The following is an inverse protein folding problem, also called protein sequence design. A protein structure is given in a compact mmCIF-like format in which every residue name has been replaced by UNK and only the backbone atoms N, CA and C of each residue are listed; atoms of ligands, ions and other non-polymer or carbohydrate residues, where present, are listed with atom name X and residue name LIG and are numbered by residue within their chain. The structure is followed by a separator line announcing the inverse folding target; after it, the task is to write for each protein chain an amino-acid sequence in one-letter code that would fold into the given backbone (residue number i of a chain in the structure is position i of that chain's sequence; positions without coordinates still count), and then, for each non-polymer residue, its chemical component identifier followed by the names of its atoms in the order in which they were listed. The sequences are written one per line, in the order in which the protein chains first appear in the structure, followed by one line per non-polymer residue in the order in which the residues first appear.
data_IF_913736176482
#
_entry.id   IF_913736176482
#
_cell.length_a   1.000
_cell.length_b   1.000
_cell.length_c   1.000
_cell.angle_alpha   90.00
_cell.angle_beta   90.00
_cell.angle_gamma   90.00
#
_symmetry.space_group_name_H-M   'P 1'
#
loop_
_entity.id
_entity.type
_entity.pdbx_description
1 polymer ?
#
# COMPACT_ATOMS: atom_id res chain seq x y z
N UNK A 1 39.36 6.18 -9.69
CA UNK A 1 38.13 6.16 -9.40
C UNK A 1 37.18 6.79 -10.34
N UNK A 2 36.54 5.46 -11.28
CA UNK A 2 35.77 6.64 -12.62
C UNK A 2 34.66 5.82 -12.33
N UNK A 3 33.60 7.01 -12.46
CA UNK A 3 32.51 6.81 -12.23
C UNK A 3 32.10 6.53 -13.93
N UNK A 4 31.20 5.22 -13.95
CA UNK A 4 30.93 4.40 -14.76
C UNK A 4 29.21 5.20 -15.24
N UNK A 5 29.38 5.98 -16.14
CA UNK A 5 27.86 6.58 -16.67
C UNK A 5 27.33 5.74 -17.71
N UNK A 6 26.48 5.22 -17.24
CA UNK A 6 25.26 3.90 -17.83
C UNK A 6 24.46 5.02 -18.45
N UNK A 7 24.07 4.73 -20.14
CA UNK A 7 22.68 5.73 -20.29
C UNK A 7 21.49 4.90 -20.07
N UNK A 8 20.69 5.44 -19.44
CA UNK A 8 18.94 5.42 -19.16
C UNK A 8 18.40 5.22 -20.84
N UNK A 9 18.52 4.11 -20.92
CA UNK A 9 17.56 4.25 -22.33
C UNK A 9 16.09 3.66 -21.74
N UNK A 10 15.20 5.11 -21.14
CA UNK A 10 13.71 5.13 -21.40
C UNK A 10 13.24 4.63 -22.43
N UNK A 11 12.67 3.17 -22.43
CA UNK A 11 11.57 2.49 -23.77
C UNK A 11 10.83 2.30 -22.86
N UNK A 12 9.21 3.29 -23.34
CA UNK A 12 8.41 3.32 -23.12
C UNK A 12 7.27 2.47 -22.66
N UNK A 13 7.10 2.12 -21.10
CA UNK A 13 6.18 0.40 -21.14
C UNK A 13 5.11 1.05 -20.20
N UNK A 14 5.17 2.36 -20.80
CA UNK A 14 4.01 2.86 -20.17
C UNK A 14 2.16 2.82 -20.42
N UNK A 15 2.21 2.73 -21.90
CA UNK A 15 1.22 2.11 -22.60
C UNK A 15 1.03 0.50 -22.51
N UNK A 16 0.30 0.40 -21.29
CA UNK A 16 0.11 -1.15 -21.33
C UNK A 16 -0.31 -1.82 -20.23
N UNK A 17 0.19 -0.84 -18.92
CA UNK A 17 -0.38 -1.45 -17.74
C UNK A 17 -1.68 -1.54 -16.95
N UNK A 18 -2.25 -2.51 -17.46
CA UNK A 18 -3.71 -2.56 -16.85
C UNK A 18 -3.25 -2.25 -15.25
N UNK A 19 -3.88 -1.12 -14.88
CA UNK A 19 -3.79 -0.84 -12.95
C UNK A 19 -5.26 -1.25 -13.00
N UNK A 20 -5.79 -1.93 -12.37
CA UNK A 20 -6.61 -2.51 -11.79
C UNK A 20 -7.33 -1.33 -11.09
N UNK A 21 -7.03 -0.66 -11.04
CA UNK A 21 -7.03 0.70 -9.96
C UNK A 21 -7.62 2.02 -10.99
N UNK A 22 -7.36 2.13 -12.48
CA UNK A 22 -7.98 3.13 -13.51
C UNK A 22 -8.83 3.08 -14.23
N UNK A 23 -9.53 2.08 -13.87
CA UNK A 23 -11.00 2.15 -14.22
C UNK A 23 -11.86 2.81 -13.73
N UNK A 24 -11.70 3.20 -12.38
CA UNK A 24 -12.90 4.18 -11.15
C UNK A 24 -11.94 5.59 -11.20
N UNK A 25 -11.36 5.95 -11.54
CA UNK A 25 -10.98 7.40 -11.49
C UNK A 25 -11.81 8.57 -11.34
N UNK A 26 -12.93 8.31 -11.97
CA UNK A 26 -14.24 8.91 -12.45
C UNK A 26 -15.64 8.41 -10.87
N UNK A 27 -15.30 9.30 -9.89
CA UNK A 27 -15.70 9.51 -8.67
C UNK A 27 -15.62 9.39 -7.15
N UNK A 28 -14.24 9.34 -6.74
CA UNK A 28 -13.65 8.89 -5.72
C UNK A 28 -14.15 10.31 -4.91
N UNK A 29 -14.83 10.16 -3.90
CA UNK A 29 -15.17 10.88 -2.94
C UNK A 29 -14.05 11.37 -1.68
N UNK A 30 -13.59 12.42 -2.04
CA UNK A 30 -12.49 11.85 -1.05
C UNK A 30 -12.97 11.81 0.70
N UNK A 31 -12.42 10.94 1.53
CA UNK A 31 -12.33 9.99 2.92
C UNK A 31 -12.80 11.57 3.59
N UNK A 32 -13.39 11.61 4.55
CA UNK A 32 -14.16 12.50 5.67
C UNK A 32 -13.44 11.97 6.45
N UNK A 33 -13.59 13.48 7.70
CA UNK A 33 -12.57 13.66 9.34
C UNK A 33 -13.22 11.94 9.74
N UNK A 34 -15.03 11.54 9.46
CA UNK A 34 -15.44 10.29 10.13
C UNK A 34 -14.80 9.24 10.04
N UNK A 35 -14.52 8.75 8.64
CA UNK A 35 -13.90 7.90 7.82
C UNK A 35 -12.57 7.75 8.07
N UNK A 36 -12.26 8.75 8.33
CA UNK A 36 -10.49 8.54 8.82
C UNK A 36 -10.14 8.07 10.37
N UNK A 37 -11.44 8.93 11.27
CA UNK A 37 -11.32 8.29 12.48
C UNK A 37 -11.58 6.91 12.92
N UNK A 38 -12.64 6.30 12.07
CA UNK A 38 -13.05 4.67 11.66
C UNK A 38 -11.81 4.07 11.13
N UNK A 39 -10.84 4.08 10.80
CA UNK A 39 -9.67 3.53 10.45
C UNK A 39 -8.73 3.81 11.42
N UNK A 40 -8.59 4.81 11.74
CA UNK A 40 -7.98 4.93 13.13
C UNK A 40 -7.68 4.11 14.29
N UNK A 41 -9.64 3.91 14.70
CA UNK A 41 -10.18 3.27 16.05
C UNK A 41 -9.78 1.90 15.28
N UNK A 42 -10.05 1.40 14.14
CA UNK A 42 -10.06 -0.09 13.15
C UNK A 42 -8.34 -0.58 13.44
N UNK A 43 -7.59 0.33 13.50
CA UNK A 43 -5.92 -0.02 13.39
C UNK A 43 -5.92 -0.21 14.76
N UNK A 44 -6.15 0.87 16.07
CA UNK A 44 -6.16 0.51 17.64
C UNK A 44 -6.78 -0.62 18.30
N UNK A 45 -7.73 -1.04 17.26
CA UNK A 45 -8.69 -2.05 17.82
C UNK A 45 -9.31 -2.40 16.47
N UNK A 46 -8.24 -3.87 16.23
CA UNK A 46 -8.90 -4.41 14.83
C UNK A 46 -9.99 -5.42 14.91
N UNK A 47 -10.70 -5.61 15.88
CA UNK A 47 -11.97 -6.24 16.53
C UNK A 47 -13.24 -5.84 16.75
N UNK A 48 -12.69 -4.53 16.88
CA UNK A 48 -13.58 -3.52 17.36
C UNK A 48 -14.87 -3.92 16.48
N UNK A 49 -16.46 -3.88 17.07
CA UNK A 49 -17.57 -3.83 15.88
C UNK A 49 -18.15 -2.66 15.87
N UNK A 50 -18.91 -2.34 15.51
CA UNK A 50 -20.15 -1.14 14.91
C UNK A 50 -20.24 -0.58 16.18
N UNK A 51 -20.86 -1.08 17.63
CA UNK A 51 -21.02 -0.96 18.68
C UNK A 51 -20.05 0.14 19.44
N UNK A 52 -18.93 -1.24 19.28
CA UNK A 52 -17.25 -0.49 19.92
C UNK A 52 -17.06 0.71 19.45
N UNK A 53 -17.12 1.02 17.72
CA UNK A 53 -16.48 1.83 17.56
C UNK A 53 -17.10 3.10 17.33
N UNK A 54 -18.72 2.91 17.16
CA UNK A 54 -19.73 4.01 17.56
C UNK A 54 -19.52 4.71 18.70
N UNK A 55 -18.85 3.45 19.82
CA UNK A 55 -18.59 4.83 21.18
C UNK A 55 -16.84 5.58 21.14
N UNK A 56 -16.47 5.09 20.51
CA UNK A 56 -15.01 5.63 20.55
C UNK A 56 -15.44 6.96 19.54
N UNK A 57 -16.31 6.69 18.46
CA UNK A 57 -16.45 7.86 17.57
C UNK A 57 -17.32 8.98 18.22
N UNK A 58 -17.98 8.48 18.91
CA UNK A 58 -19.35 8.93 19.09
C UNK A 58 -20.71 9.43 18.37
N UNK A 59 -20.38 8.46 17.45
CA UNK A 59 -21.70 8.73 15.75
C UNK A 59 -22.14 7.73 16.50
N UNK A 60 -23.51 7.58 16.07
CA UNK A 60 -24.85 6.54 16.05
C UNK A 60 -24.09 5.18 15.61
N UNK A 61 -24.19 3.80 15.83
CA UNK A 61 -23.85 2.66 15.63
C UNK A 61 -24.04 2.69 13.82
N UNK A 62 -25.78 3.00 13.34
CA UNK A 62 -26.21 2.52 12.00
C UNK A 62 -25.10 3.46 10.87
N UNK A 63 -25.05 4.88 11.35
CA UNK A 63 -23.62 5.42 10.85
C UNK A 63 -22.50 4.46 10.71
N UNK A 64 -21.99 4.46 11.42
CA UNK A 64 -20.84 3.55 11.83
C UNK A 64 -20.76 2.76 10.63
N UNK A 65 -22.05 1.80 10.85
CA UNK A 65 -22.28 0.45 9.79
C UNK A 65 -22.29 1.24 8.40
N UNK A 66 -22.97 2.16 8.00
CA UNK A 66 -23.10 2.51 6.59
C UNK A 66 -21.85 3.10 6.06
N UNK A 67 -21.04 3.65 7.13
CA UNK A 67 -19.35 3.74 6.58
C UNK A 67 -18.65 3.44 6.32
N UNK A 68 -18.28 1.92 7.22
CA UNK A 68 -17.64 0.39 6.91
C UNK A 68 -17.98 -0.15 5.94
N UNK A 69 -19.21 -0.20 5.39
CA UNK A 69 -20.08 -0.75 4.17
C UNK A 69 -19.13 -0.06 3.26
N UNK A 70 -19.53 1.24 2.84
CA UNK A 70 -19.14 2.10 1.55
C UNK A 70 -17.68 1.86 1.60
N UNK A 71 -16.49 1.99 2.82
CA UNK A 71 -15.13 1.97 2.77
C UNK A 71 -14.89 0.99 2.33
N UNK A 72 -15.22 -0.44 2.72
CA UNK A 72 -15.20 -1.72 1.72
C UNK A 72 -15.59 -1.72 0.40
N UNK A 73 -16.65 -1.05 0.00
CA UNK A 73 -17.38 -1.36 -1.23
C UNK A 73 -16.67 -0.66 -2.36
N UNK A 74 -16.15 0.88 -1.35
CA UNK A 74 -15.53 1.52 -2.58
C UNK A 74 -13.77 0.62 -2.43
N UNK A 75 -13.53 -0.27 -1.76
CA UNK A 75 -12.62 -0.74 -2.00
C UNK A 75 -11.01 0.03 -0.62
N UNK A 76 -11.83 0.90 -0.22
CA UNK A 76 -10.73 1.37 0.69
C UNK A 76 -9.91 0.63 1.80
N UNK A 77 -10.91 -0.29 2.35
CA UNK A 77 -10.75 -1.26 2.90
C UNK A 77 -10.86 -2.61 2.33
N UNK A 78 -9.85 -3.17 2.21
CA UNK A 78 -9.11 -4.14 1.36
C UNK A 78 -9.45 -5.49 2.43
N UNK A 79 -9.58 -5.49 3.63
CA UNK A 79 -9.86 -6.56 4.53
C UNK A 79 -9.65 -6.18 5.71
N UNK A 80 -9.69 -7.08 7.34
CA UNK A 80 -9.60 -7.11 8.59
C UNK A 80 -8.68 -7.96 9.29
N UNK A 81 -7.63 -8.32 8.09
CA UNK A 81 -6.48 -9.14 8.74
C UNK A 81 -5.07 -8.34 9.23
N UNK A 82 -4.92 -8.96 10.41
CA UNK A 82 -3.77 -8.62 11.50
C UNK A 82 -2.32 -8.26 10.45
N UNK A 83 -1.86 -6.63 10.82
CA UNK A 83 -0.67 -6.28 10.53
C UNK A 83 0.24 -7.11 10.98
N UNK A 84 1.08 -8.15 10.05
CA UNK A 84 2.33 -8.75 10.13
C UNK A 84 3.66 -7.85 10.05
N UNK A 85 4.28 -8.29 11.31
CA UNK A 85 5.54 -7.71 10.96
C UNK A 85 6.35 -8.93 10.51
N UNK A 86 6.95 -8.69 9.21
CA UNK A 86 7.41 -9.79 8.31
C UNK A 86 8.39 -10.14 9.62
N UNK A 87 9.89 -9.36 9.28
CA UNK A 87 10.99 -9.38 10.52
C UNK A 87 10.95 -10.41 11.67
N UNK A 88 9.91 -10.08 12.31
CA UNK A 88 9.08 -10.45 13.64
C UNK A 88 8.50 -11.85 13.51
N UNK A 89 8.46 -12.05 12.17
CA UNK A 89 8.02 -13.61 12.14
C UNK A 89 8.95 -14.64 11.79
N UNK A 90 10.55 -13.94 11.41
CA UNK A 90 11.28 -14.84 11.32
C UNK A 90 12.02 -14.59 9.76
N UNK A 91 11.33 -13.11 8.89
CA UNK A 91 12.17 -13.40 7.43
C UNK A 91 12.92 -11.73 7.61
N UNK A 92 13.99 -11.86 8.33
CA UNK A 92 14.69 -10.83 8.72
C UNK A 92 15.65 -10.10 7.64
N UNK A 93 15.87 -10.82 6.69
CA UNK A 93 16.22 -10.74 5.66
C UNK A 93 15.44 -9.45 4.54
N UNK A 94 15.46 -8.75 4.19
CA UNK A 94 14.33 -7.71 3.47
C UNK A 94 15.57 -7.22 1.93
N UNK A 95 15.32 -7.30 0.54
CA UNK A 95 15.96 -6.84 -0.23
C UNK A 95 14.91 -6.19 -1.02
N UNK A 96 14.87 -5.21 -1.84
CA UNK A 96 14.50 -4.36 -3.25
C UNK A 96 15.02 -4.45 -4.41
N UNK A 97 13.84 -5.24 -5.30
CA UNK A 97 14.88 -6.22 -6.36
C UNK A 97 14.41 -5.47 -7.53
N UNK A 98 14.92 -4.58 -8.65
CA UNK A 98 14.50 -4.00 -9.90
C UNK A 98 14.64 -4.98 -10.87
N UNK A 99 13.72 -5.49 -11.65
CA UNK A 99 13.85 -6.36 -12.86
C UNK A 99 13.63 -5.47 -14.38
N UNK A 100 14.03 -5.94 -15.29
CA UNK A 100 14.25 -5.55 -16.60
C UNK A 100 13.77 -6.48 -17.24
N UNK A 101 12.12 -6.32 -17.64
CA UNK A 101 11.41 -7.30 -18.49
C UNK A 101 11.82 -7.51 -20.11
N UNK A 102 11.35 -8.29 -20.66
CA UNK A 102 11.10 -8.17 -22.06
C UNK A 102 9.80 -7.60 -22.38
N UNK A 103 10.00 -7.12 -23.79
CA UNK A 103 9.21 -6.22 -24.46
C UNK A 103 7.40 -7.23 -24.38
N UNK A 104 6.27 -6.93 -23.95
CA UNK A 104 5.21 -7.44 -23.89
C UNK A 104 5.20 -8.15 -22.65
N UNK A 105 5.98 -8.75 -21.68
CA UNK A 105 5.94 -9.88 -20.79
C UNK A 105 5.74 -9.69 -19.36
N UNK A 106 4.41 -8.84 -19.12
CA UNK A 106 4.35 -8.14 -18.15
C UNK A 106 3.10 -9.23 -17.39
N UNK A 107 2.14 -9.74 -17.99
CA UNK A 107 1.15 -10.76 -17.52
C UNK A 107 2.28 -12.07 -17.60
N UNK A 108 2.64 -12.12 -17.84
CA UNK A 108 3.93 -13.40 -18.21
C UNK A 108 4.88 -13.17 -16.68
N UNK A 109 5.53 -12.13 -16.61
CA UNK A 109 6.04 -11.88 -15.25
C UNK A 109 5.28 -11.56 -14.25
N UNK A 110 4.20 -11.41 -14.22
CA UNK A 110 2.71 -10.90 -13.06
C UNK A 110 3.04 -12.80 -12.33
N UNK A 111 2.54 -13.51 -13.70
CA UNK A 111 2.30 -15.11 -13.07
C UNK A 111 3.50 -15.23 -11.89
N UNK A 112 4.58 -15.36 -13.07
CA UNK A 112 5.41 -16.08 -12.56
C UNK A 112 5.68 -15.22 -10.79
N UNK A 113 5.82 -14.03 -10.44
CA UNK A 113 5.90 -13.41 -9.62
C UNK A 113 5.34 -13.93 -8.38
N UNK A 114 3.29 -14.00 -8.13
CA UNK A 114 2.63 -14.27 -7.61
C UNK A 114 3.35 -16.22 -7.33
N UNK A 115 4.41 -16.52 -8.03
CA UNK A 115 4.61 -18.07 -7.58
C UNK A 115 5.32 -18.12 -7.15
N UNK A 116 6.30 -17.07 -6.07
CA UNK A 116 7.58 -16.68 -5.13
C UNK A 116 7.00 -15.95 -4.23
N UNK A 117 7.12 -17.03 -2.73
CA UNK A 117 6.32 -16.69 -1.55
C UNK A 117 7.04 -15.49 -0.74
N UNK A 118 8.19 -15.33 -1.22
CA UNK A 118 9.15 -14.57 -0.08
C UNK A 118 8.91 -13.12 -1.19
N UNK A 119 8.36 -13.03 -2.08
CA UNK A 119 7.82 -11.97 -3.15
C UNK A 119 6.35 -11.02 -2.14
N UNK A 120 6.90 -9.77 -1.59
CA UNK A 120 5.75 -9.42 -1.02
C UNK A 120 4.71 -8.40 -1.96
N UNK A 121 5.75 -7.81 -2.57
CA UNK A 121 5.18 -6.30 -3.35
C UNK A 121 5.96 -6.42 -4.54
N UNK A 122 5.20 -6.05 -5.85
CA UNK A 122 5.70 -5.64 -7.00
C UNK A 122 4.90 -4.61 -7.92
N UNK A 123 5.84 -3.84 -7.91
CA UNK A 123 5.06 -2.81 -9.05
C UNK A 123 6.03 -2.51 -10.13
N UNK A 124 5.29 -2.45 -11.19
CA UNK A 124 5.11 -2.06 -12.74
C UNK A 124 5.92 -0.13 -12.25
N UNK A 125 7.04 0.30 -12.62
CA UNK A 125 7.78 1.48 -12.43
C UNK A 125 8.14 2.30 -13.79
N UNK A 126 8.12 3.51 -13.41
CA UNK A 126 8.59 4.18 -14.92
C UNK A 126 9.92 4.46 -14.12
N UNK A 127 11.04 4.08 -14.58
CA UNK A 127 12.67 4.19 -14.11
C UNK A 127 13.58 3.37 -14.65
N UNK A 128 14.77 2.85 -14.02
CA UNK A 128 16.07 2.44 -14.90
C UNK A 128 15.34 0.85 -14.76
N UNK A 129 14.12 -0.06 -14.62
CA UNK A 129 13.83 -1.22 -14.64
C UNK A 129 12.92 -0.89 -14.81
N UNK A 130 11.46 -2.07 -15.54
CA UNK A 130 10.25 -2.19 -15.37
C UNK A 130 9.34 -2.70 -14.54
N UNK A 131 10.04 -3.08 -13.43
CA UNK A 131 9.22 -3.75 -12.11
C UNK A 131 9.91 -3.36 -11.02
N UNK A 132 9.60 -3.04 -9.93
CA UNK A 132 9.99 -3.07 -8.61
C UNK A 132 9.76 -4.02 -7.56
N UNK A 133 10.33 -4.48 -7.07
CA UNK A 133 9.99 -5.45 -5.89
C UNK A 133 10.37 -5.42 -5.06
N UNK A 134 9.55 -5.50 -3.79
CA UNK A 134 10.15 -5.97 -2.45
C UNK A 134 10.45 -7.40 -2.00
N UNK A 135 11.25 -7.44 -1.44
CA UNK A 135 11.54 -9.66 -0.94
C UNK A 135 11.49 -9.60 0.53
N UNK A 136 11.38 -10.55 1.03
CA UNK A 136 11.94 -11.08 2.15
C UNK A 136 12.01 -12.53 2.22
N UNK A 137 13.28 -12.49 3.44
CA UNK A 137 13.47 -14.37 3.68
C UNK A 137 14.70 -14.24 5.24
N UNK A 138 14.55 -15.63 5.57
CA UNK A 138 14.96 -15.88 6.49
C UNK A 138 16.44 -15.51 6.75
N UNK A 139 17.08 -15.78 5.64
CA UNK A 139 18.43 -15.88 5.62
C UNK A 139 19.06 -14.99 3.98
N UNK A 140 20.53 -15.52 4.38
CA UNK A 140 20.83 -14.48 2.78
C UNK A 140 20.55 -15.34 1.80
N UNK A 141 21.01 -16.86 2.37
CA UNK A 141 20.46 -18.17 1.52
C UNK A 141 19.52 -17.84 1.16
N UNK A 142 17.88 -17.78 1.80
CA UNK A 142 16.79 -17.61 1.07
C UNK A 142 16.53 -16.62 0.22
N UNK A 143 17.07 -15.51 0.37
CA UNK A 143 17.00 -14.11 -0.13
C UNK A 143 17.84 -14.49 -2.20
N UNK A 144 19.31 -15.21 -1.56
CA UNK A 144 19.66 -16.20 -2.85
C UNK A 144 18.68 -16.80 -3.81
N UNK A 145 18.40 -18.07 -2.83
CA UNK A 145 17.40 -18.71 -3.64
C UNK A 145 15.77 -17.88 -4.16
N UNK A 146 15.87 -17.35 -3.50
CA UNK A 146 14.48 -16.16 -4.08
C UNK A 146 14.89 -15.41 -6.10
N UNK A 147 16.44 -14.96 -6.00
CA UNK A 147 16.95 -14.31 -6.60
C UNK A 147 17.03 -15.34 -7.79
N UNK A 148 17.47 -16.36 -7.37
CA UNK A 148 17.07 -17.77 -8.57
C UNK A 148 16.34 -18.02 -9.00
N UNK A 149 14.92 -18.03 -8.28
CA UNK A 149 13.50 -18.27 -8.82
C UNK A 149 13.13 -17.00 -9.97
N UNK A 150 13.87 -15.93 -9.61
CA UNK A 150 13.17 -14.88 -10.10
C UNK A 150 14.17 -14.67 -11.86
N UNK A 151 15.09 -15.37 -11.76
CA UNK A 151 16.51 -15.53 -13.15
C UNK A 151 16.00 -16.56 -14.11
N UNK A 152 15.09 -17.48 -13.32
CA UNK A 152 14.41 -18.76 -13.89
C UNK A 152 13.34 -18.17 -14.77
N UNK A 153 12.38 -17.11 -14.90
CA UNK A 153 11.73 -16.47 -15.73
C UNK A 153 11.99 -15.83 -16.92
N UNK A 154 11.55 -16.95 -17.96
CA UNK A 154 12.10 -16.03 -19.06
C UNK A 154 11.71 -14.91 -19.38
N UNK A 155 10.65 -14.16 -18.79
CA UNK A 155 10.41 -13.14 -18.94
C UNK A 155 11.48 -11.79 -18.29
N UNK A 156 12.09 -12.66 -17.95
CA UNK A 156 13.00 -11.17 -16.98
C UNK A 156 14.34 -11.35 -17.58
N UNK A 157 14.77 -10.49 -17.91
CA UNK A 157 16.29 -10.18 -18.45
C UNK A 157 17.09 -9.88 -17.60
N UNK A 158 16.66 -8.85 -16.64
CA UNK A 158 18.12 -8.28 -15.70
C UNK A 158 17.46 -8.91 -14.05
N UNK A 159 18.00 -8.86 -13.44
CA UNK A 159 17.68 -8.22 -12.05
C UNK A 159 19.00 -7.52 -11.31
N UNK A 160 18.33 -6.68 -10.51
CA UNK A 160 19.31 -5.84 -10.09
C UNK A 160 18.97 -5.62 -8.33
N UNK A 161 19.70 -6.18 -7.49
CA UNK A 161 18.88 -6.15 -5.99
C UNK A 161 20.03 -5.55 -5.19
N UNK A 162 19.08 -4.30 -4.39
CA UNK A 162 19.94 -3.83 -2.73
C UNK A 162 19.25 -4.54 -1.83
N UNK A 163 19.93 -5.37 -0.60
CA UNK A 163 19.67 -5.25 0.39
C UNK A 163 18.91 -4.37 1.81
N UNK A 164 17.84 -4.16 2.21
CA UNK A 164 17.79 -3.20 2.98
C UNK A 164 18.44 -3.73 4.34
N UNK A 165 19.29 -2.87 5.29
CA UNK A 165 19.75 -2.67 6.36
C UNK A 165 19.06 -2.13 7.07
N UNK A 166 18.07 -1.32 7.30
CA UNK A 166 17.07 -1.22 8.63
C UNK A 166 16.01 -0.32 7.91
N UNK A 167 15.01 -0.47 8.51
CA UNK A 167 13.64 0.88 8.28
C UNK A 167 13.95 1.59 8.81
N UNK A 168 13.60 2.87 8.02
CA UNK A 168 14.25 4.19 8.94
C UNK A 168 12.31 4.65 9.29
N UNK A 169 11.79 4.51 8.05
CA UNK A 169 10.27 4.54 8.55
C UNK A 169 9.24 3.24 8.02
N UNK A 170 8.76 2.63 9.00
CA UNK A 170 7.86 1.67 8.81
C UNK A 170 6.98 1.82 7.60
N UNK A 171 5.87 1.34 6.82
CA UNK A 171 4.89 1.44 6.26
C UNK A 171 3.73 2.24 6.65
N UNK A 172 3.26 3.38 6.84
CA UNK A 172 1.82 3.62 7.47
C UNK A 172 1.20 4.44 6.72
N UNK A 173 -0.08 4.36 6.65
CA UNK A 173 -1.01 4.99 5.92
C UNK A 173 -2.04 6.21 6.49
N UNK A 174 -2.22 6.07 7.71
CA UNK A 174 -2.90 7.11 8.54
C UNK A 174 -2.32 8.32 8.61
N UNK A 175 -1.31 8.73 8.87
CA UNK A 175 -0.46 10.23 8.41
C UNK A 175 -1.01 10.69 6.85
N UNK A 176 -1.02 9.97 6.36
CA UNK A 176 -1.31 10.62 4.80
C UNK A 176 -2.73 10.78 5.49
N UNK A 177 -3.51 9.76 5.21
CA UNK A 177 -5.16 9.93 5.58
C UNK A 177 -5.70 11.15 5.89
N UNK A 178 -4.86 11.60 7.45
CA UNK A 178 -5.19 12.31 8.25
C UNK A 178 -4.42 14.05 7.76
N UNK A 179 -4.12 14.11 6.80
CA UNK A 179 -3.52 15.53 6.28
C UNK A 179 -4.17 15.52 5.00
N UNK A 180 -5.21 15.16 4.31
CA UNK A 180 -6.20 14.92 3.36
C UNK A 180 -7.44 14.63 3.63
N UNK A 181 -7.95 14.52 4.63
CA UNK A 181 -9.41 14.60 5.21
C UNK A 181 -10.56 15.16 4.78
N UNK A 182 -10.96 15.71 3.68
CA UNK A 182 -11.78 16.15 3.98
C UNK A 182 -13.03 16.87 5.51
N UNK A 183 -13.10 18.33 5.89
CA UNK A 183 -13.90 18.92 6.91
C UNK A 183 -15.20 17.93 6.50
N UNK A 184 -15.12 17.04 7.64
CA UNK A 184 -16.37 16.35 7.92
C UNK A 184 -18.24 17.04 8.19
N UNK A 185 -19.30 16.06 6.90
CA UNK A 185 -20.25 16.96 7.09
C UNK A 185 -20.88 16.83 8.34
N UNK A 186 -20.12 15.78 9.27
CA UNK A 186 -20.59 15.39 10.99
C UNK A 186 -20.52 16.89 11.61
N UNK A 187 -19.60 17.65 11.64
CA UNK A 187 -19.51 18.38 13.07
C UNK A 187 -19.95 19.84 12.71
N UNK A 188 -20.76 19.86 11.60
CA UNK A 188 -21.66 21.20 11.01
C UNK A 188 -22.74 21.80 12.52
N UNK A 189 -23.48 20.60 12.50
CA UNK A 189 -24.76 20.65 13.90
C UNK A 189 -24.33 21.14 15.03
N UNK A 190 -23.25 20.89 15.48
CA UNK A 190 -23.28 20.70 16.84
C UNK A 190 -21.95 21.75 17.53
N UNK A 191 -21.55 22.56 16.74
CA UNK A 191 -21.63 24.03 17.88
C UNK A 191 -21.11 25.52 17.15
N UNK A 192 -22.44 25.22 16.97
CA UNK A 192 -23.04 26.96 16.65
C UNK A 192 -23.83 27.10 17.99
N UNK A 193 -23.76 27.07 19.03
CA UNK A 193 -24.50 28.21 19.96
C UNK A 193 -24.29 29.93 19.52
N UNK A 194 -25.09 30.62 19.57
CA UNK A 194 -24.86 32.19 19.62
C UNK A 194 -24.99 33.03 20.66
N UNK A 195 -24.20 33.73 20.85
CA UNK A 195 -24.04 34.65 22.44
C UNK A 195 -22.69 34.18 23.61
N UNK A 196 -22.37 35.24 24.59
CA UNK A 196 -22.41 36.43 25.02
C UNK A 196 -21.29 37.36 24.43
N UNK A 197 -22.33 38.52 24.06
CA UNK A 197 -21.19 39.74 24.22
C UNK A 197 -21.01 40.52 25.42
N UNK A 198 -20.16 40.81 25.67
CA UNK A 198 -19.55 41.75 26.87
C UNK A 198 -19.50 41.94 28.44
N UNK A 199 -18.63 43.14 28.68
CA UNK A 199 -18.06 44.36 28.20
C UNK A 199 -16.65 44.64 27.97
#
# INVERSE_FOLDING_TARGET
MQLVHLPVRATSLVVGLHNPHSSGMTGRRTLDELDVALLAALRDSPRAGALELSRITGVARATVSARLQRLEDDGVVTGYGPDVDVAAAGFGVQAFVTLEIAQGALEDVQRDLEAIPGLLEAHATTGSGDVLCRVAASSHAGLQQILVDLNRSSAIVRSTSVVALSPLVPWRTLPLLESEAAPGAGRSAMNRRPGTVRP
#
